data_IF_820227468588
#
_entry.id   IF_820227468588
#
_cell.length_a   1.000
_cell.length_b   1.000
_cell.length_c   1.000
_cell.angle_alpha   90.00
_cell.angle_beta   90.00
_cell.angle_gamma   90.00
#
_symmetry.space_group_name_H-M   'P 1'
#
loop_
_entity.id
_entity.type
_entity.pdbx_description
1 polymer ?
#
# COMPACT_ATOMS: atom_id res chain seq x y z
N UNK A 1 -4.39 22.75 -7.01
CA UNK A 1 -4.74 21.35 -6.68
C UNK A 1 -3.25 20.20 -7.16
N UNK A 2 -3.37 19.42 -6.31
CA UNK A 2 -1.83 18.81 -6.29
C UNK A 2 -1.91 17.25 -6.45
N UNK A 3 -1.37 16.95 -7.26
CA UNK A 3 -1.58 15.17 -7.75
C UNK A 3 -0.09 14.87 -7.70
N UNK A 4 -0.12 13.95 -6.35
CA UNK A 4 1.46 12.94 -6.46
C UNK A 4 1.40 12.03 -6.52
N UNK A 5 2.60 11.60 -6.79
CA UNK A 5 2.47 9.73 -7.89
C UNK A 5 3.40 9.34 -6.90
N UNK A 6 3.37 7.93 -6.73
CA UNK A 6 4.26 6.98 -5.78
C UNK A 6 4.49 5.59 -6.55
N UNK A 7 5.33 5.02 -6.25
CA UNK A 7 5.56 3.87 -6.57
C UNK A 7 5.74 2.70 -5.12
N UNK A 8 6.05 1.15 -5.47
CA UNK A 8 5.51 -0.16 -5.06
C UNK A 8 7.34 -0.75 -4.88
N UNK A 9 7.75 -0.86 -3.74
CA UNK A 9 9.03 -1.48 -3.40
C UNK A 9 9.92 -1.66 -3.96
N UNK A 10 9.98 -1.66 -5.31
CA UNK A 10 11.57 -2.16 -5.84
C UNK A 10 11.45 -0.94 -7.48
N UNK A 11 12.77 0.13 -7.05
CA UNK A 11 12.78 0.73 -8.37
C UNK A 11 13.68 0.06 -9.81
N UNK A 12 12.70 -0.17 -10.88
CA UNK A 12 13.38 -0.83 -11.47
C UNK A 12 14.44 -0.66 -12.34
N UNK A 13 14.94 0.65 -12.27
CA UNK A 13 15.59 1.45 -12.69
C UNK A 13 17.36 1.36 -11.68
N UNK A 14 17.02 0.82 -10.52
CA UNK A 14 18.22 0.43 -9.64
C UNK A 14 18.86 -1.00 -9.70
N UNK A 15 19.98 -1.25 -10.46
CA UNK A 15 20.22 -2.73 -10.35
C UNK A 15 20.73 -3.40 -9.09
N UNK A 16 19.82 -4.35 -9.14
CA UNK A 16 20.00 -5.57 -7.59
C UNK A 16 19.18 -4.55 -6.01
N UNK A 17 18.52 -3.67 -6.37
CA UNK A 17 18.06 -3.24 -5.57
C UNK A 17 16.88 -3.36 -4.77
N UNK A 18 16.40 -4.73 -5.09
CA UNK A 18 15.24 -5.36 -4.71
C UNK A 18 15.22 -5.30 -3.19
N UNK A 19 14.08 -4.93 -2.03
CA UNK A 19 13.91 -5.11 -0.62
C UNK A 19 13.21 -6.34 -0.53
N UNK A 20 13.26 -7.24 -0.91
CA UNK A 20 12.10 -8.50 -0.82
C UNK A 20 12.68 -9.49 -1.20
N UNK A 21 14.09 -9.44 -1.13
CA UNK A 21 15.00 -11.11 -0.67
C UNK A 21 14.58 -11.93 0.29
N UNK A 22 13.58 -13.14 0.05
CA UNK A 22 13.24 -13.50 0.35
C UNK A 22 14.25 -15.05 1.09
N UNK A 23 13.64 -15.62 2.38
CA UNK A 23 14.54 -16.80 3.12
C UNK A 23 13.47 -17.77 3.01
N UNK A 24 13.21 -18.69 2.19
CA UNK A 24 11.89 -19.58 2.66
C UNK A 24 11.61 -20.43 3.83
N UNK A 25 11.20 -21.03 4.54
CA UNK A 25 11.25 -21.92 6.06
C UNK A 25 11.85 -22.89 5.38
N UNK A 26 11.48 -23.56 3.73
CA UNK A 26 12.49 -24.65 3.74
C UNK A 26 13.49 -24.98 3.54
N UNK A 27 14.51 -23.50 3.21
CA UNK A 27 16.12 -23.46 3.57
C UNK A 27 16.11 -23.12 4.58
N UNK A 28 15.54 -22.42 5.61
CA UNK A 28 15.46 -21.94 6.78
C UNK A 28 16.09 -23.14 7.90
N UNK A 29 15.04 -24.40 7.76
CA UNK A 29 14.97 -25.19 8.45
C UNK A 29 16.04 -26.48 7.90
N UNK A 30 16.94 -26.31 7.28
CA UNK A 30 17.80 -27.38 6.49
C UNK A 30 19.62 -27.11 7.37
N UNK A 31 19.24 -25.32 7.56
CA UNK A 31 20.76 -24.66 7.89
C UNK A 31 20.91 -24.96 9.83
N UNK A 32 21.64 -24.96 10.00
CA UNK A 32 22.47 -25.12 11.59
C UNK A 32 21.57 -24.20 12.60
N UNK A 33 21.71 -24.12 13.75
CA UNK A 33 20.96 -23.21 14.40
C UNK A 33 21.64 -21.85 14.32
N UNK A 34 23.04 -21.74 14.10
CA UNK A 34 23.63 -20.84 14.14
C UNK A 34 23.61 -19.88 12.26
N UNK A 35 23.87 -20.90 11.27
CA UNK A 35 23.66 -20.55 9.88
C UNK A 35 22.29 -19.80 10.09
N UNK A 36 20.94 -20.29 10.94
CA UNK A 36 19.30 -19.78 10.91
C UNK A 36 19.60 -18.04 11.08
N UNK A 37 20.64 -18.11 12.44
CA UNK A 37 20.25 -16.46 12.52
C UNK A 37 21.04 -15.65 11.32
N UNK A 38 22.28 -16.06 11.05
CA UNK A 38 22.80 -15.64 10.23
C UNK A 38 22.25 -14.84 9.24
N UNK A 39 21.67 -15.97 8.47
CA UNK A 39 20.64 -15.57 7.15
C UNK A 39 20.13 -14.90 7.26
N UNK A 40 18.59 -15.49 8.83
CA UNK A 40 17.97 -14.20 8.94
C UNK A 40 18.24 -12.45 8.61
N UNK A 41 19.36 -12.27 10.00
CA UNK A 41 20.33 -11.35 9.67
C UNK A 41 20.63 -10.77 8.34
N UNK A 42 21.06 -11.68 7.44
CA UNK A 42 22.16 -10.80 6.63
C UNK A 42 20.90 -10.24 5.36
N UNK A 43 19.56 -11.81 5.12
CA UNK A 43 18.74 -10.96 4.41
C UNK A 43 17.80 -9.92 4.40
N UNK A 44 17.31 -9.62 5.87
CA UNK A 44 17.10 -8.54 6.45
C UNK A 44 17.65 -7.14 6.29
N UNK A 45 19.03 -7.17 6.51
CA UNK A 45 20.26 -6.62 6.28
C UNK A 45 20.41 -5.68 4.48
N UNK A 46 20.38 -7.10 3.71
CA UNK A 46 20.10 -6.54 2.17
C UNK A 46 18.65 -5.57 1.76
N UNK A 47 17.73 -6.34 2.58
CA UNK A 47 16.41 -5.68 1.95
C UNK A 47 15.85 -4.31 2.80
N UNK A 48 16.70 -3.83 3.88
CA UNK A 48 16.64 -2.47 4.49
C UNK A 48 17.71 -1.36 3.95
N UNK A 49 18.88 -2.29 3.35
CA UNK A 49 19.96 -1.48 2.47
C UNK A 49 19.06 -0.83 1.38
N UNK A 50 18.64 -1.79 0.81
CA UNK A 50 17.83 -1.54 -0.32
C UNK A 50 16.39 -0.69 -0.61
N UNK A 51 16.36 -0.64 0.81
CA UNK A 51 14.83 0.14 0.87
C UNK A 51 15.55 1.33 0.87
N UNK A 52 16.67 1.38 1.83
CA UNK A 52 17.29 2.91 1.77
C UNK A 52 17.87 3.44 0.25
N UNK A 53 18.30 2.48 -0.41
CA UNK A 53 18.73 2.85 -1.89
C UNK A 53 17.38 3.19 -2.69
N UNK A 54 16.49 2.80 -2.34
CA UNK A 54 15.23 2.97 -3.53
C UNK A 54 14.51 4.44 -2.87
N UNK A 55 14.14 5.21 -1.17
CA UNK A 55 13.77 5.91 -0.80
C UNK A 55 14.97 6.74 -1.36
N UNK A 56 16.42 6.83 -1.39
CA UNK A 56 16.76 7.80 -2.14
C UNK A 56 16.88 8.26 -3.48
N UNK A 57 16.79 6.80 -4.40
CA UNK A 57 16.36 7.15 -5.75
C UNK A 57 14.62 7.97 -5.92
N UNK A 58 14.07 7.59 -4.71
CA UNK A 58 12.72 8.29 -5.16
C UNK A 58 12.73 10.19 -4.75
N UNK A 59 13.54 10.51 -3.64
CA UNK A 59 13.91 11.73 -3.49
C UNK A 59 15.15 12.13 -4.44
N UNK A 60 15.97 11.74 -5.06
CA UNK A 60 16.87 12.10 -6.05
C UNK A 60 15.93 12.74 -7.39
N UNK A 61 14.70 11.37 -7.67
CA UNK A 61 13.65 12.07 -8.77
C UNK A 61 12.65 12.84 -8.23
N UNK A 62 12.38 13.18 -6.95
CA UNK A 62 11.24 14.31 -6.76
C UNK A 62 10.10 13.19 -6.65
N UNK A 63 9.89 12.09 -6.05
CA UNK A 63 8.64 11.15 -5.83
C UNK A 63 8.51 10.96 -4.79
N UNK A 64 7.23 11.87 -4.19
CA UNK A 64 6.96 12.19 -2.54
C UNK A 64 6.30 10.62 -1.99
N UNK A 65 5.81 9.85 -3.05
CA UNK A 65 4.75 8.37 -2.52
C UNK A 65 6.17 7.29 -2.11
N UNK A 66 5.85 6.42 -1.68
CA UNK A 66 6.60 5.17 -1.64
C UNK A 66 6.00 4.26 -0.78
N UNK A 67 5.54 3.24 -1.11
CA UNK A 67 5.26 1.98 -0.67
C UNK A 67 6.58 0.66 -0.50
N UNK A 68 6.49 0.90 0.73
CA UNK A 68 7.35 -0.79 1.87
C UNK A 68 6.75 -1.61 1.03
N UNK A 69 8.11 -2.65 0.94
CA UNK A 69 7.89 -3.92 0.59
C UNK A 69 7.50 -4.66 1.94
N UNK A 70 6.51 -5.70 2.41
CA UNK A 70 6.05 -6.26 3.11
C UNK A 70 6.68 -7.34 3.28
N UNK A 71 7.81 -7.83 2.58
CA UNK A 71 9.02 -9.01 2.62
C UNK A 71 10.27 -8.49 2.94
N UNK A 72 10.22 -7.19 3.88
CA UNK A 72 11.34 -6.73 4.16
C UNK A 72 12.23 -7.60 5.33
N UNK A 73 11.53 -7.85 5.83
CA UNK A 73 12.02 -8.73 7.20
C UNK A 73 11.25 -10.59 6.93
N UNK A 74 12.42 -11.37 6.69
CA UNK A 74 11.67 -13.12 6.22
C UNK A 74 11.82 -13.52 7.47
N UNK A 75 10.26 -14.03 7.24
CA UNK A 75 9.78 -15.15 8.23
C UNK A 75 9.48 -14.30 9.33
N UNK A 76 9.37 -13.23 9.68
CA UNK A 76 9.03 -12.74 10.95
C UNK A 76 7.79 -12.46 11.47
N UNK A 77 6.67 -13.23 10.93
CA UNK A 77 5.18 -13.79 11.68
C UNK A 77 5.11 -15.38 11.14
N UNK A 78 6.27 -15.99 10.79
CA UNK A 78 6.38 -17.69 11.02
C UNK A 78 6.21 -18.44 12.36
N UNK A 79 5.32 -19.16 12.54
CA UNK A 79 5.34 -19.60 13.90
C UNK A 79 6.40 -19.94 14.55
N UNK A 80 7.09 -20.70 13.75
CA UNK A 80 8.31 -21.77 14.49
C UNK A 80 9.50 -20.56 14.06
N UNK A 81 9.37 -19.33 14.07
CA UNK A 81 10.64 -18.62 13.71
C UNK A 81 10.63 -17.32 14.74
N UNK A 82 9.36 -16.68 14.75
CA UNK A 82 9.19 -15.40 15.59
C UNK A 82 10.37 -15.06 16.60
N UNK A 83 11.16 -14.01 15.25
CA UNK A 83 12.20 -13.67 15.93
C UNK A 83 12.17 -12.15 15.76
N UNK A 84 13.16 -11.50 17.31
CA UNK A 84 13.73 -10.01 17.47
C UNK A 84 14.27 -9.58 16.03
N UNK A 85 13.59 -9.01 15.25
CA UNK A 85 14.01 -8.38 14.41
C UNK A 85 14.19 -6.40 14.20
N UNK A 86 14.20 -6.13 15.52
CA UNK A 86 13.85 -4.73 15.53
C UNK A 86 15.37 -4.36 16.39
N UNK A 87 15.56 -5.32 17.27
CA UNK A 87 16.87 -4.99 18.16
C UNK A 87 18.24 -5.19 17.03
N UNK A 88 18.25 -6.28 15.85
CA UNK A 88 19.33 -6.28 15.69
C UNK A 88 19.83 -5.00 14.62
N UNK A 89 18.13 -3.95 14.11
CA UNK A 89 18.31 -3.03 12.69
C UNK A 89 17.76 -1.98 13.33
N UNK A 90 17.87 -1.62 14.78
CA UNK A 90 17.23 -0.21 15.28
C UNK A 90 17.86 1.02 14.60
N UNK A 91 19.20 1.05 14.03
CA UNK A 91 20.12 1.82 13.32
C UNK A 91 19.54 2.21 11.56
N UNK A 92 19.32 1.16 11.47
CA UNK A 92 19.25 0.97 9.53
C UNK A 92 17.26 1.57 9.64
N UNK A 93 16.68 1.03 10.54
CA UNK A 93 15.11 1.42 10.49
C UNK A 93 15.04 3.23 11.13
N UNK A 94 15.52 3.55 11.52
CA UNK A 94 15.91 4.89 12.19
C UNK A 94 16.26 5.52 11.04
N UNK A 95 17.30 5.19 10.41
CA UNK A 95 18.33 5.72 9.12
C UNK A 95 16.68 6.23 7.95
N UNK A 96 16.28 4.91 7.47
CA UNK A 96 15.15 5.17 7.09
C UNK A 96 14.35 6.14 7.00
N UNK A 97 13.74 6.11 8.53
CA UNK A 97 12.37 6.77 9.36
C UNK A 97 12.97 7.75 9.31
N UNK A 98 14.33 8.71 9.41
CA UNK A 98 15.35 9.62 9.25
C UNK A 98 15.25 10.71 8.09
N UNK A 99 15.43 9.07 6.66
CA UNK A 99 15.39 10.21 5.77
C UNK A 99 13.93 10.30 5.45
N UNK A 100 12.90 9.31 5.09
CA UNK A 100 11.08 9.59 4.92
C UNK A 100 10.83 11.56 6.09
N UNK A 101 11.42 11.23 7.14
CA UNK A 101 10.63 12.70 8.10
C UNK A 101 11.84 13.87 7.29
N UNK A 102 13.12 13.93 7.03
CA UNK A 102 13.38 14.49 6.46
C UNK A 102 12.74 15.44 4.87
N UNK A 103 12.70 14.31 4.13
CA UNK A 103 12.12 14.73 2.75
C UNK A 103 10.76 14.23 2.89
N UNK A 104 9.82 14.57 3.98
CA UNK A 104 8.68 14.48 4.12
C UNK A 104 7.70 13.35 3.15
N UNK A 105 8.24 12.59 3.01
CA UNK A 105 7.80 11.49 2.43
C UNK A 105 6.65 10.83 2.65
N UNK A 106 5.85 10.25 1.67
CA UNK A 106 4.34 9.77 2.29
C UNK A 106 4.80 8.40 2.17
N UNK A 107 4.61 7.41 3.24
CA UNK A 107 4.76 5.85 3.11
C UNK A 107 3.44 5.42 3.73
N UNK A 108 3.66 3.73 2.58
CA UNK A 108 2.88 2.95 3.27
C UNK A 108 3.08 1.40 3.62
N UNK A 109 2.90 0.72 4.62
CA UNK A 109 2.66 -1.06 3.54
C UNK A 109 1.48 -1.43 3.01
N UNK A 110 1.44 -2.34 2.41
CA UNK A 110 0.09 -3.22 2.02
C UNK A 110 0.27 -4.71 2.26
N UNK A 111 0.29 -5.22 3.39
CA UNK A 111 0.36 -6.54 3.82
C UNK A 111 -0.46 -7.74 2.46
N UNK A 112 0.08 -8.88 2.46
CA UNK A 112 -0.13 -9.64 1.67
C UNK A 112 -2.25 -9.66 1.44
N UNK A 113 -2.87 -10.62 0.70
CA UNK A 113 -4.18 -10.85 0.79
C UNK A 113 -4.80 -12.06 1.37
N UNK A 114 -3.61 -12.73 2.35
CA UNK A 114 -3.78 -13.39 3.80
C UNK A 114 -4.17 -12.68 5.16
N UNK A 115 -4.12 -11.76 4.84
CA UNK A 115 -4.27 -10.45 6.27
C UNK A 115 -5.83 -10.52 6.31
N UNK A 116 -6.48 -11.11 7.16
CA UNK A 116 -8.09 -11.49 6.55
C UNK A 116 -8.83 -11.24 7.90
N UNK A 117 -9.21 -10.31 8.41
CA UNK A 117 -10.63 -10.02 9.17
C UNK A 117 -11.77 -10.44 9.27
N UNK A 118 -12.85 -10.96 7.95
CA UNK A 118 -13.46 -11.87 7.47
C UNK A 118 -13.25 -12.99 7.81
N UNK A 119 -12.79 -13.99 8.26
CA UNK A 119 -12.39 -15.22 8.25
C UNK A 119 -13.60 -15.68 9.21
N UNK A 120 -13.99 -17.27 9.42
CA UNK A 120 -14.38 -18.06 10.49
C UNK A 120 -13.83 -18.54 11.60
N UNK A 121 -12.49 -18.56 11.32
CA UNK A 121 -11.80 -19.43 12.21
C UNK A 121 -10.59 -18.26 12.32
N UNK A 122 -10.47 -18.96 13.89
CA UNK A 122 -9.79 -17.81 14.44
C UNK A 122 -8.24 -17.85 14.05
N UNK A 123 -7.83 -18.84 14.50
CA UNK A 123 -6.15 -18.60 13.65
C UNK A 123 -5.99 -17.95 12.63
N UNK A 124 -7.03 -17.47 11.83
CA UNK A 124 -6.23 -16.58 10.51
C UNK A 124 -7.14 -15.21 11.43
N UNK A 125 -7.42 -15.01 11.67
CA UNK A 125 -7.80 -13.90 11.92
C UNK A 125 -6.27 -13.38 13.69
N UNK A 126 -6.08 -14.37 13.82
CA UNK A 126 -4.96 -14.02 14.75
C UNK A 126 -3.67 -14.04 13.89
N UNK A 127 -3.22 -14.18 12.96
CA UNK A 127 -2.47 -14.26 12.07
C UNK A 127 -2.53 -13.05 11.51
N UNK A 128 -3.77 -12.33 10.76
CA UNK A 128 -3.89 -11.25 10.43
C UNK A 128 -3.11 -9.75 11.39
N UNK A 129 -4.05 -10.17 12.65
CA UNK A 129 -3.51 -9.25 13.73
C UNK A 129 -1.59 -9.19 14.23
N UNK A 130 -1.30 -10.58 13.84
CA UNK A 130 0.33 -10.91 13.76
C UNK A 130 0.88 -10.00 12.86
N UNK A 131 0.31 -10.27 12.03
CA UNK A 131 0.66 -9.49 10.20
C UNK A 131 0.73 -7.80 10.17
N UNK A 132 -0.55 -7.49 10.68
CA UNK A 132 -1.06 -5.89 11.00
C UNK A 132 0.03 -5.60 12.64
N UNK A 133 0.54 -6.12 13.50
CA UNK A 133 1.42 -5.89 14.03
C UNK A 133 2.79 -6.13 13.62
N UNK A 134 3.74 -6.63 12.94
CA UNK A 134 4.67 -7.06 12.57
C UNK A 134 4.88 -5.78 11.08
N UNK A 135 3.80 -5.45 10.68
CA UNK A 135 4.08 -4.19 9.55
C UNK A 135 4.16 -2.64 10.71
N UNK A 136 3.00 -3.03 11.58
CA UNK A 136 3.05 -1.78 12.58
C UNK A 136 5.07 -1.32 13.32
N UNK A 137 5.23 -2.62 14.01
CA UNK A 137 6.31 -2.60 14.38
C UNK A 137 7.77 -1.99 13.33
N UNK A 138 8.04 -2.48 12.14
CA UNK A 138 8.38 -1.59 11.48
C UNK A 138 8.55 0.02 11.13
N UNK A 139 6.95 0.24 11.41
CA UNK A 139 6.67 2.07 11.05
C UNK A 139 7.46 2.13 12.37
N UNK A 140 7.02 1.67 13.58
CA UNK A 140 7.28 2.53 15.03
C UNK A 140 9.02 2.43 14.67
N UNK A 141 9.40 1.07 14.77
CA UNK A 141 11.36 1.27 14.54
C UNK A 141 11.72 2.49 13.83
N UNK A 142 10.96 2.58 12.50
CA UNK A 142 11.27 3.94 11.66
C UNK A 142 11.14 4.87 12.45
N UNK A 143 10.45 5.05 13.51
CA UNK A 143 9.36 6.32 14.07
C UNK A 143 8.73 7.74 13.66
N UNK A 144 7.64 6.42 11.98
CA UNK A 144 7.26 6.80 11.07
C UNK A 144 5.93 6.47 11.43
N UNK A 145 5.04 5.34 12.49
CA UNK A 145 3.81 5.54 12.47
C UNK A 145 2.86 6.05 12.89
N UNK A 146 2.96 7.76 12.62
CA UNK A 146 2.19 8.82 12.90
C UNK A 146 1.77 9.53 11.42
N UNK A 147 2.40 8.95 10.47
CA UNK A 147 2.50 9.60 9.25
C UNK A 147 2.23 8.59 8.21
N UNK A 148 2.27 7.48 8.65
CA UNK A 148 2.04 6.23 7.45
C UNK A 148 0.88 5.10 7.87
N UNK A 149 0.18 4.60 7.15
CA UNK A 149 -0.67 3.63 6.72
C UNK A 149 -0.30 1.86 6.34
N UNK A 150 -1.42 1.15 7.01
CA UNK A 150 -1.28 -0.07 6.42
C UNK A 150 -2.52 -0.41 5.78
N UNK A 151 -2.52 -0.37 4.67
CA UNK A 151 -3.52 -0.74 3.68
C UNK A 151 -3.90 -2.10 3.35
N UNK A 152 -4.93 -2.46 3.62
CA UNK A 152 -5.76 -3.90 3.18
C UNK A 152 -6.96 -4.29 2.88
N UNK A 153 -6.74 -5.11 2.38
CA UNK A 153 -8.60 -5.45 1.42
C UNK A 153 -9.42 -6.08 2.81
N UNK A 154 -10.91 -5.60 2.82
CA UNK A 154 -12.17 -6.15 3.40
C UNK A 154 -11.99 -7.58 3.41
N UNK A 155 -11.43 -8.04 2.74
CA UNK A 155 -11.52 -9.62 2.70
C UNK A 155 -12.10 -10.98 2.04
N UNK A 156 -12.53 -11.90 2.21
CA UNK A 156 -13.03 -13.27 1.22
C UNK A 156 -14.67 -13.15 2.42
N UNK A 157 -15.56 -13.29 0.98
CA UNK A 157 -17.19 -13.48 1.48
C UNK A 157 -17.13 -14.99 2.32
N UNK A 158 -16.44 -15.75 1.78
CA UNK A 158 -17.17 -17.16 2.80
C UNK A 158 -18.45 -17.79 1.91
N UNK A 159 -19.16 -17.36 1.57
CA UNK A 159 -20.36 -17.92 1.01
C UNK A 159 -21.29 -16.89 1.42
N UNK A 160 -21.09 -15.76 2.16
CA UNK A 160 -22.00 -14.82 2.64
C UNK A 160 -21.58 -13.89 2.93
N UNK A 161 -21.56 -12.75 2.31
CA UNK A 161 -20.57 -11.51 2.39
C UNK A 161 -21.30 -10.61 3.48
N UNK A 162 -22.75 -10.37 4.33
CA UNK A 162 -23.01 -9.80 4.93
C UNK A 162 -22.41 -10.70 6.80
N UNK A 163 -22.66 -11.66 6.50
CA UNK A 163 -21.81 -12.96 7.97
C UNK A 163 -20.55 -12.42 7.91
N UNK A 164 -19.80 -12.50 6.93
CA UNK A 164 -18.57 -12.09 6.45
C UNK A 164 -17.93 -10.52 7.13
N UNK A 165 -19.03 -9.64 6.70
CA UNK A 165 -18.95 -8.22 7.13
C UNK A 165 -18.83 -8.33 8.63
N UNK A 166 -20.03 -8.86 9.14
CA UNK A 166 -20.34 -9.02 10.73
C UNK A 166 -19.19 -9.67 11.73
N UNK A 167 -18.40 -10.75 11.14
CA UNK A 167 -17.02 -11.37 11.39
C UNK A 167 -15.73 -10.41 11.12
N UNK A 168 -16.08 -9.23 10.44
CA UNK A 168 -15.13 -8.59 10.30
C UNK A 168 -14.61 -7.72 11.07
N UNK A 169 -16.05 -7.06 11.35
CA UNK A 169 -16.24 -6.13 12.91
C UNK A 169 -15.91 -6.57 14.06
N UNK A 170 -16.60 -7.82 14.36
CA UNK A 170 -15.51 -8.17 15.54
C UNK A 170 -14.50 -8.62 15.81
N UNK A 171 -13.72 -9.34 14.84
CA UNK A 171 -12.46 -9.67 14.62
C UNK A 171 -11.79 -8.27 14.40
N UNK A 172 -12.04 -7.25 14.01
CA UNK A 172 -11.43 -5.99 14.00
C UNK A 172 -10.98 -5.79 15.92
N UNK A 173 -12.17 -5.86 16.50
CA UNK A 173 -11.31 -5.48 18.15
C UNK A 173 -10.41 -5.98 18.39
N UNK A 174 -9.99 -7.34 18.16
CA UNK A 174 -8.89 -7.80 18.43
C UNK A 174 -7.32 -7.02 18.32
N UNK A 175 -7.46 -5.96 16.92
CA UNK A 175 -6.48 -5.20 16.67
C UNK A 175 -6.45 -4.41 17.31
N UNK A 176 -4.83 -3.76 18.11
CA UNK A 176 -4.45 -2.91 18.97
C UNK A 176 -4.89 -1.41 18.19
N UNK A 177 -5.72 -0.96 19.15
CA UNK A 177 -6.09 0.64 18.61
C UNK A 177 -5.49 1.35 17.62
N UNK A 178 -3.86 1.74 18.90
CA UNK A 178 -2.52 1.87 17.69
C UNK A 178 -2.26 1.66 16.57
N UNK A 179 -2.42 0.57 16.42
CA UNK A 179 -2.61 -0.29 14.51
C UNK A 179 -4.08 -0.29 13.97
N UNK A 180 -4.95 -0.39 14.62
CA UNK A 180 -6.54 0.31 13.66
C UNK A 180 -6.09 1.84 13.59
N UNK A 181 -5.67 2.55 14.25
CA UNK A 181 -5.72 4.05 13.72
C UNK A 181 -5.21 4.20 12.58
N UNK A 182 -3.80 2.76 12.46
CA UNK A 182 -2.62 3.37 11.07
C UNK A 182 -3.48 2.26 9.77
N UNK A 183 -5.00 1.60 9.93
CA UNK A 183 -5.18 0.87 8.83
C UNK A 183 -5.82 1.53 8.24
N UNK A 184 -5.90 1.00 6.61
CA UNK A 184 -6.91 1.70 5.76
C UNK A 184 -7.29 0.44 4.65
N UNK A 185 -8.75 0.53 4.31
CA UNK A 185 -9.22 -0.37 3.45
C UNK A 185 -9.34 0.33 2.20
N UNK A 186 -9.37 -1.45 1.06
CA UNK A 186 -9.18 -0.70 -0.32
C UNK A 186 -10.16 -1.73 -0.90
N UNK A 187 -11.03 -1.37 -2.19
CA UNK A 187 -11.96 -2.27 -2.72
C UNK A 187 -11.09 -3.46 -3.50
N UNK A 188 -11.63 -4.43 -3.63
CA UNK A 188 -10.75 -5.21 -4.35
C UNK A 188 -11.61 -5.71 -5.95
N UNK A 189 -10.75 -6.76 -6.65
CA UNK A 189 -11.10 -6.82 -8.27
C UNK A 189 -12.36 -7.92 -7.76
N UNK A 190 -13.14 -8.56 -7.20
CA UNK A 190 -13.76 -9.66 -7.38
C UNK A 190 -15.13 -9.58 -6.07
N UNK A 191 -14.43 -9.69 -5.23
CA UNK A 191 -15.40 -9.71 -3.31
C UNK A 191 -16.01 -8.64 -3.50
N UNK A 192 -15.15 -7.23 -2.49
CA UNK A 192 -16.04 -6.44 -2.04
C UNK A 192 -15.93 -5.09 -3.07
N UNK A 193 -16.98 -4.80 -3.95
CA UNK A 193 -17.38 -2.96 -4.45
C UNK A 193 -16.66 -1.99 -3.77
N UNK A 194 -16.29 -1.02 -4.50
CA UNK A 194 -16.66 0.33 -4.27
C UNK A 194 -17.06 0.79 -3.14
N UNK A 195 -18.60 0.40 -2.95
CA UNK A 195 -19.50 1.11 -2.39
C UNK A 195 -19.47 0.15 -1.29
N UNK A 196 -19.58 -1.19 -0.84
CA UNK A 196 -20.04 -1.64 0.13
C UNK A 196 -18.43 -1.72 1.25
N UNK A 197 -17.33 -1.42 0.04
CA UNK A 197 -15.96 -0.84 1.06
C UNK A 197 -15.55 0.15 1.97
N UNK A 198 -16.27 1.25 0.67
CA UNK A 198 -16.71 2.72 1.39
C UNK A 198 -17.68 2.61 2.53
N UNK A 199 -19.13 1.93 2.73
CA UNK A 199 -19.89 1.83 3.58
C UNK A 199 -18.82 1.58 5.12
N UNK A 200 -18.23 0.06 4.97
CA UNK A 200 -17.65 -0.18 5.91
C UNK A 200 -16.46 0.59 6.13
N UNK A 201 -15.81 1.55 5.28
CA UNK A 201 -14.98 2.45 5.78
C UNK A 201 -15.39 3.66 6.74
N UNK A 202 -17.04 3.99 6.45
CA UNK A 202 -17.81 4.86 7.07
C UNK A 202 -18.33 4.87 8.30
N UNK A 203 -18.51 3.57 8.55
CA UNK A 203 -19.61 2.84 9.73
C UNK A 203 -18.17 2.75 10.70
N UNK A 204 -16.75 2.25 10.08
CA UNK A 204 -15.76 2.06 10.95
C UNK A 204 -15.34 2.98 11.42
N UNK A 205 -14.93 3.83 11.17
CA UNK A 205 -14.13 5.13 10.50
C UNK A 205 -13.01 5.00 10.42
N UNK A 206 -12.56 3.81 9.29
CA UNK A 206 -11.46 3.75 8.48
C UNK A 206 -11.23 4.24 7.38
N UNK A 207 -9.94 4.69 7.04
CA UNK A 207 -9.84 5.97 5.36
C UNK A 207 -9.86 4.59 4.81
N UNK A 208 -11.11 5.34 3.65
CA UNK A 208 -10.64 3.96 2.10
C UNK A 208 -9.84 4.43 1.41
N UNK A 209 -8.97 3.31 0.76
CA UNK A 209 -8.10 3.64 -0.07
C UNK A 209 -8.84 3.24 -1.70
N UNK A 210 -9.11 4.29 -2.69
CA UNK A 210 -10.08 3.55 -3.80
C UNK A 210 -8.90 3.24 -4.89
N UNK A 211 -9.20 1.92 -4.94
CA UNK A 211 -8.47 1.61 -6.27
C UNK A 211 -9.23 1.88 -7.56
N UNK A 212 -8.81 2.52 -8.38
CA UNK A 212 -9.60 2.81 -10.13
C UNK A 212 -9.70 1.73 -10.74
N UNK A 213 -9.00 1.01 -10.81
CA UNK A 213 -8.54 -0.83 -11.36
C UNK A 213 -9.68 -1.74 -11.29
N UNK A 214 -9.48 -1.87 -9.64
CA UNK A 214 -10.55 -2.23 -9.09
C UNK A 214 -11.27 -2.36 -9.37
N UNK A 215 -12.36 -0.83 -9.39
CA UNK A 215 -13.23 -0.23 -9.16
C UNK A 215 -14.34 -1.14 -10.80
N UNK A 216 -13.06 -0.84 -11.77
CA UNK A 216 -13.12 -0.99 -13.12
C UNK A 216 -13.52 -2.53 -12.95
N UNK A 217 -13.00 -3.62 -12.71
CA UNK A 217 -12.70 -4.72 -13.22
C UNK A 217 -13.88 -5.30 -11.95
N UNK A 218 -14.47 -5.13 -10.65
CA UNK A 218 -15.27 -5.47 -10.16
C UNK A 218 -16.42 -4.04 -9.91
N UNK A 219 -17.53 -3.53 -10.80
CA UNK A 219 -18.01 -2.64 -10.77
C UNK A 219 -19.54 -3.39 -9.98
N UNK A 220 -19.91 -2.34 -9.29
CA UNK A 220 -21.19 -2.29 -8.53
C UNK A 220 -22.30 -1.91 -9.83
N UNK A 221 -23.64 -2.17 -10.17
CA UNK A 221 -24.82 -1.71 -11.09
C UNK A 221 -24.90 -0.33 -11.27
N UNK A 222 -24.77 0.73 -10.65
CA UNK A 222 -25.10 1.55 -9.92
C UNK A 222 -24.19 2.58 -9.55
N UNK A 223 -22.83 2.25 -10.13
CA UNK A 223 -21.85 2.74 -8.95
C UNK A 223 -21.39 4.02 -9.91
N UNK A 224 -21.38 4.99 -8.97
CA UNK A 224 -21.54 6.26 -9.06
C UNK A 224 -20.41 7.39 -8.52
N UNK A 225 -19.02 7.22 -9.24
CA UNK A 225 -18.10 8.35 -8.90
C UNK A 225 -18.13 9.21 -8.31
N UNK A 226 -19.20 10.05 -8.74
CA UNK A 226 -19.34 12.06 -7.92
C UNK A 226 -20.22 11.61 -6.84
N UNK A 227 -20.70 9.91 -6.35
CA UNK A 227 -21.11 9.69 -5.09
C UNK A 227 -19.99 9.21 -4.20
N UNK A 228 -18.97 8.47 -5.30
CA UNK A 228 -17.77 7.73 -4.02
C UNK A 228 -16.48 8.91 -3.83
N UNK A 229 -16.16 9.05 -4.79
CA UNK A 229 -14.87 10.24 -4.18
C UNK A 229 -15.10 11.22 -3.44
N UNK A 230 -16.14 12.15 -3.12
CA UNK A 230 -16.27 13.01 -2.00
C UNK A 230 -16.48 12.50 -0.54
N UNK A 231 -16.99 11.28 -0.72
CA UNK A 231 -17.04 10.11 0.56
C UNK A 231 -15.39 9.72 0.90
N UNK A 232 -15.11 9.21 0.36
CA UNK A 232 -13.78 8.75 0.29
C UNK A 232 -13.16 9.63 0.62
N UNK A 233 -12.67 11.10 0.23
CA UNK A 233 -12.03 11.90 0.25
C UNK A 233 -12.54 12.05 2.52
N UNK A 234 -13.72 12.30 2.51
CA UNK A 234 -14.61 12.59 3.60
C UNK A 234 -13.62 11.83 4.85
N UNK A 235 -13.23 10.07 4.26
CA UNK A 235 -12.85 9.16 5.50
C UNK A 235 -11.25 9.57 5.51
N UNK A 236 -10.60 10.10 4.80
CA UNK A 236 -9.18 10.90 5.13
C UNK A 236 -8.98 12.07 6.07
N UNK A 237 -9.64 12.66 6.41
CA UNK A 237 -10.00 13.85 6.96
C UNK A 237 -9.68 13.21 8.94
N UNK A 238 -9.89 12.16 9.12
CA UNK A 238 -9.97 12.33 10.63
C UNK A 238 -8.90 11.45 10.82
N UNK A 239 -7.81 11.17 10.02
CA UNK A 239 -6.84 10.96 10.31
C UNK A 239 -5.46 12.42 9.96
N UNK A 240 -6.01 13.06 9.57
CA UNK A 240 -5.19 14.65 8.66
C UNK A 240 -4.17 14.27 8.11
N UNK A 241 -4.51 12.68 7.15
CA UNK A 241 -3.93 12.47 5.95
C UNK A 241 -4.18 13.04 4.11
N UNK A 242 -3.54 12.71 3.74
CA UNK A 242 -4.17 13.27 2.21
C UNK A 242 -4.24 11.89 1.70
N UNK A 243 -6.11 11.85 0.61
CA UNK A 243 -6.20 11.12 0.58
C UNK A 243 -5.70 10.33 -0.15
N UNK A 244 -5.40 8.66 -0.43
CA UNK A 244 -4.63 7.89 -1.34
C UNK A 244 -5.40 7.12 -2.19
N UNK A 245 -5.03 7.05 -3.47
CA UNK A 245 -6.05 6.48 -4.25
C UNK A 245 -5.12 5.51 -5.32
N UNK A 246 -5.07 4.14 -5.29
CA UNK A 246 -4.14 3.19 -6.16
C UNK A 246 -4.74 3.23 -8.19
N UNK A 247 -3.56 3.44 -8.41
CA UNK A 247 -3.96 3.73 -9.82
C UNK A 247 -3.03 2.25 -10.64
N UNK A 248 -3.95 1.58 -11.51
CA UNK A 248 -2.91 0.88 -12.81
C UNK A 248 -3.99 0.71 -13.78
N UNK A 249 -3.50 -0.08 -14.87
CA UNK A 249 -4.63 -0.08 -15.85
C UNK A 249 -5.25 -1.72 -16.33
N UNK A 250 -5.71 -2.01 -16.55
CA UNK A 250 -6.15 -3.52 -16.99
C UNK A 250 -4.85 -3.78 -18.10
N UNK A 251 -4.34 -5.22 -18.19
CA UNK A 251 -3.35 -5.66 -19.24
C UNK A 251 -3.95 -6.12 -19.95
N UNK A 252 -4.88 -6.13 -20.63
CA UNK A 252 -5.45 -6.59 -21.71
C UNK A 252 -7.47 -7.06 -21.17
N UNK A 253 -7.93 -6.69 -22.34
CA UNK A 253 -9.55 -6.80 -22.32
C UNK A 253 -9.79 -8.54 -21.85
N UNK A 254 -9.08 -9.24 -22.38
CA UNK A 254 -9.43 -10.82 -21.24
C UNK A 254 -8.55 -10.63 -20.06
N UNK A 255 -7.88 -9.75 -19.35
CA UNK A 255 -7.39 -10.02 -18.74
C UNK A 255 -7.43 -9.16 -17.64
N UNK A 256 -9.12 -8.28 -17.31
CA UNK A 256 -9.11 -7.00 -16.86
C UNK A 256 -8.61 -6.85 -15.56
N UNK A 257 -8.43 -7.93 -14.74
CA UNK A 257 -7.90 -8.16 -13.56
C UNK A 257 -6.21 -8.14 -12.73
N UNK A 258 -5.74 -8.64 -13.89
CA UNK A 258 -4.22 -8.20 -14.11
C UNK A 258 -3.67 -6.79 -14.36
N UNK A 259 -2.60 -6.16 -13.67
CA UNK A 259 -1.58 -5.33 -14.01
C UNK A 259 -1.18 -4.89 -15.40
N UNK A 260 -1.50 -4.21 -15.65
CA UNK A 260 -0.40 -4.08 -16.83
C UNK A 260 0.88 -3.40 -16.50
N UNK A 261 1.74 -3.82 -17.56
CA UNK A 261 3.44 -3.39 -17.44
C UNK A 261 4.00 -1.61 -16.52
N UNK A 262 2.76 -0.99 -17.85
CA UNK A 262 2.56 0.62 -17.58
C UNK A 262 1.30 1.02 -17.30
N UNK A 263 0.85 2.18 -16.76
CA UNK A 263 -0.70 2.63 -16.41
C UNK A 263 -0.48 3.44 -18.39
N UNK A 264 -1.94 3.06 -18.74
CA UNK A 264 -2.74 4.29 -19.57
C UNK A 264 -3.23 5.22 -19.48
N UNK A 265 -2.97 5.98 -19.53
CA UNK A 265 -3.34 7.72 -19.04
C UNK A 265 -4.41 7.74 -19.55
N UNK A 266 -5.23 6.96 -20.60
CA UNK A 266 -6.38 7.83 -21.25
C UNK A 266 -7.22 6.77 -20.36
N UNK A 267 -6.93 5.52 -19.52
CA UNK A 267 -7.94 4.78 -18.66
C UNK A 267 -8.03 5.49 -17.82
N UNK A 268 -7.16 6.38 -16.88
CA UNK A 268 -7.18 6.95 -15.54
C UNK A 268 -7.37 8.33 -15.87
N UNK A 269 -7.69 8.98 -16.56
CA UNK A 269 -7.96 10.37 -17.26
C UNK A 269 -8.93 11.38 -16.61
N UNK A 270 -10.15 9.95 -16.98
CA UNK A 270 -11.63 10.62 -16.35
C UNK A 270 -11.63 10.26 -14.63
N UNK A 271 -11.39 9.15 -14.11
CA UNK A 271 -11.39 9.67 -12.58
C UNK A 271 -10.19 11.03 -12.13
N UNK A 272 -9.27 11.49 -12.92
CA UNK A 272 -8.44 12.53 -12.41
C UNK A 272 -9.13 13.44 -12.66
N UNK A 273 -9.42 14.08 -13.73
CA UNK A 273 -10.79 14.98 -14.47
C UNK A 273 -11.76 15.00 -13.00
N UNK A 274 -12.14 14.08 -12.70
CA UNK A 274 -13.06 14.18 -11.39
C UNK A 274 -12.53 15.00 -10.25
N UNK A 275 -11.56 14.11 -9.70
CA UNK A 275 -10.88 14.71 -8.63
C UNK A 275 -10.16 16.14 -8.85
N UNK A 276 -9.84 16.52 -9.70
CA UNK A 276 -9.98 17.87 -10.38
C UNK A 276 -10.78 18.46 -9.90
N UNK A 277 -12.46 18.80 -9.89
CA UNK A 277 -13.65 19.17 -9.46
C UNK A 277 -13.56 19.84 -8.09
N UNK A 278 -13.42 18.97 -7.01
CA UNK A 278 -13.27 18.93 -5.49
C UNK A 278 -11.84 19.63 -5.56
N UNK A 279 -11.07 20.24 -5.80
CA UNK A 279 -9.60 20.82 -5.37
C UNK A 279 -9.22 20.22 -4.66
N UNK A 280 -8.70 18.57 -4.10
CA UNK A 280 -8.66 18.03 -3.34
C UNK A 280 -7.03 17.35 -3.89
N UNK A 281 -6.34 18.15 -2.98
CA UNK A 281 -5.03 17.18 -3.36
C UNK A 281 -4.76 15.39 -2.97
N UNK A 282 -4.73 14.83 -4.05
CA UNK A 282 -4.35 13.28 -3.73
C UNK A 282 -3.09 12.68 -3.78
N UNK A 283 -3.10 11.80 -3.44
CA UNK A 283 -1.66 10.68 -3.22
C UNK A 283 -2.15 9.91 -4.06
N UNK A 284 -1.57 9.67 -5.31
CA UNK A 284 -1.48 8.23 -6.05
C UNK A 284 -0.42 7.60 -6.34
N UNK A 285 -1.01 5.91 -5.52
CA UNK A 285 0.18 5.26 -5.63
C UNK A 285 -0.15 4.13 -6.78
N UNK A 286 1.18 4.37 -7.98
CA UNK A 286 1.03 3.54 -9.22
C UNK A 286 1.08 2.00 -8.84
N UNK A 287 0.56 0.83 -9.31
CA UNK A 287 0.47 -0.31 -9.28
C UNK A 287 0.81 -1.05 -10.42
N UNK A 288 1.56 -0.39 -11.66
CA UNK A 288 1.99 -1.32 -12.45
C UNK A 288 3.26 -1.80 -12.36
N UNK A 289 3.68 -2.93 -13.08
CA UNK A 289 4.69 -4.10 -13.59
C UNK A 289 6.24 -3.36 -13.04
N UNK A 290 5.84 -2.32 -14.02
CA UNK A 290 7.38 -1.05 -14.16
C UNK A 290 7.75 0.11 -12.94
N UNK A 291 6.65 -0.37 -12.33
CA UNK A 291 6.87 0.71 -10.97
C UNK A 291 7.23 1.90 -11.42
N UNK A 292 8.56 2.08 -10.85
CA UNK A 292 9.01 4.12 -10.98
C UNK A 292 9.07 3.71 -12.55
N UNK A 293 9.06 3.11 -13.37
CA UNK A 293 9.34 3.73 -14.80
C UNK A 293 7.79 3.70 -15.43
N UNK A 294 7.20 2.90 -15.17
CA UNK A 294 5.33 3.74 -15.38
C UNK A 294 5.14 4.64 -14.31
N UNK A 295 5.83 5.30 -13.63
CA UNK A 295 5.37 6.02 -12.81
C UNK A 295 5.65 7.77 -13.93
N UNK A 296 7.12 7.11 -14.28
CA UNK A 296 7.68 8.66 -14.71
C UNK A 296 7.16 8.54 -15.77
N UNK A 297 6.84 7.42 -16.79
CA UNK A 297 6.32 7.90 -17.75
C UNK A 297 4.85 8.66 -18.01
N UNK A 298 3.99 8.02 -17.27
CA UNK A 298 3.06 8.27 -16.99
C UNK A 298 2.92 9.61 -16.86
N UNK A 299 3.64 10.54 -15.79
CA UNK A 299 3.68 11.82 -15.34
C UNK A 299 4.30 12.62 -16.59
N UNK A 300 4.64 12.19 -17.27
CA UNK A 300 5.74 12.61 -18.71
C UNK A 300 4.29 13.20 -19.44
N UNK A 301 3.59 11.97 -19.68
CA UNK A 301 2.44 11.91 -20.17
C UNK A 301 1.20 12.82 -19.71
N UNK A 302 0.86 12.84 -18.33
CA UNK A 302 0.39 13.82 -18.18
C UNK A 302 0.54 15.53 -17.63
N UNK A 303 1.66 15.44 -17.80
CA UNK A 303 2.67 16.71 -17.98
C UNK A 303 1.89 16.93 -19.16
N UNK A 304 1.99 16.55 -20.46
CA UNK A 304 1.43 17.39 -21.48
C UNK A 304 0.57 17.15 -21.85
N UNK A 305 -0.78 17.24 -21.03
CA UNK A 305 -2.05 17.92 -20.78
C UNK A 305 -2.44 19.50 -20.77
N UNK A 306 -3.04 20.04 -21.63
CA UNK A 306 -3.39 21.11 -21.22
C UNK A 306 -4.01 21.86 -19.53
N UNK A 307 -2.84 22.75 -19.21
CA UNK A 307 -3.55 23.40 -17.37
C UNK A 307 -2.51 22.10 -16.60
N UNK A 308 -1.94 21.33 -16.79
CA UNK A 308 -1.40 20.26 -16.16
C UNK A 308 0.26 20.60 -16.13
N UNK A 309 0.41 21.12 -14.99
CA UNK A 309 2.21 21.66 -14.87
C UNK A 309 3.11 20.44 -13.91
N UNK A 310 3.98 19.93 -14.68
CA UNK A 310 5.19 19.20 -13.75
C UNK A 310 6.12 19.85 -12.63
N UNK A 311 5.64 19.72 -11.85
CA UNK A 311 6.76 20.50 -10.59
C UNK A 311 7.95 19.69 -10.23
N UNK A 312 8.02 18.40 -10.28
CA UNK A 312 8.73 17.47 -10.12
C UNK A 312 8.82 15.92 -10.64
N UNK A 313 9.56 15.00 -10.39
CA UNK A 313 9.61 13.98 -10.99
C UNK A 313 8.16 12.63 -11.47
N UNK A 314 7.41 13.10 -9.41
CA UNK A 314 6.26 12.32 -9.02
C UNK A 314 5.06 13.35 -8.48
N UNK A 315 5.56 14.89 -9.16
CA UNK A 315 4.40 16.00 -8.57
C UNK A 315 3.76 16.65 -9.85
N UNK A 316 2.53 16.55 -10.40
CA UNK A 316 1.78 18.18 -10.98
C UNK A 316 0.96 18.25 -10.36
N UNK A 317 0.44 19.70 -10.66
CA UNK A 317 -0.65 20.63 -10.16
C UNK A 317 -1.33 20.81 -11.48
N UNK A 318 -2.32 20.45 -11.44
CA UNK A 318 -3.72 20.97 -12.49
C UNK A 318 -4.87 22.21 -12.22
N UNK A 319 -4.46 22.96 -12.82
CA UNK A 319 -5.24 24.11 -12.79
C UNK A 319 -6.60 23.35 -12.67
N UNK A 320 -7.81 23.77 -11.80
CA UNK A 320 -9.27 24.02 -11.62
C UNK A 320 -9.78 25.13 -12.60
#
# INVERSE_FOLDING_TARGET
MLFRFGFVANAMCLWDASPAKTLTYARYTKLSRSERKDALLSVTKANLTNTLRTLHYAVGHGIPLYRFSSSIVPLATHPDVMWDFVTPFRQEFREIGGLVRKYDLRTSFHPNQFTLFTSPKREITANAVKDMAYHYDMLDAMGIADRSVINIHVGGAYGDKQSALGRFRVNLKELPDVIKQRMTLENDDKTYTSEETLSVCEQEGIPFVFDYHHFYANPADDADLDDILPRMIKTWQRIGLKPKVHLSSPKSESAVRSHADYVDANFILPVLERFRQWDADIDFMIEAKEKDRALLRLVEELSAIRGVKRLAGGVLRWKV
#
